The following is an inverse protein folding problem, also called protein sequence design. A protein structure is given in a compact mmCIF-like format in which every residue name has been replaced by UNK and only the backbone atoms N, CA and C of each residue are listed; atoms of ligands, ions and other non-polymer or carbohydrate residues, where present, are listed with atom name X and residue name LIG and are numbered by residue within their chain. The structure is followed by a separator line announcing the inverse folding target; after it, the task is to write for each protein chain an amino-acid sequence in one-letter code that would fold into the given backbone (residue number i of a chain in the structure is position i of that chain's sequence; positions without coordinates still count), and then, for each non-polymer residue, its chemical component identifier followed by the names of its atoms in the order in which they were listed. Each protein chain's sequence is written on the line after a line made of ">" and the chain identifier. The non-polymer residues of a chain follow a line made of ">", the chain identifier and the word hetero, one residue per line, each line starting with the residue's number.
data_IF_041147828812
#
_entry.id   IF_041147828812
#
_cell.length_a   1.000
_cell.length_b   1.000
_cell.length_c   1.000
_cell.angle_alpha   90.00
_cell.angle_beta   90.00
_cell.angle_gamma   90.00
#
_symmetry.space_group_name_H-M   'P 1'
#
loop_
_entity.id
_entity.type
_entity.pdbx_description
1 polymer ?
#
# COMPACT_ATOMS: atom_id res chain seq x y z
N UNK A 1 11.62 -18.69 19.07
CA UNK A 1 10.35 -18.86 18.77
C UNK A 1 10.15 -17.43 18.33
N UNK A 2 9.53 -16.77 17.11
CA UNK A 2 9.51 -15.74 16.48
C UNK A 2 8.63 -14.99 17.27
N UNK A 3 8.92 -14.09 17.98
CA UNK A 3 7.77 -12.88 18.86
C UNK A 3 6.71 -12.86 18.45
N UNK A 4 6.36 -12.82 16.83
CA UNK A 4 5.33 -12.29 16.30
C UNK A 4 4.90 -13.26 14.83
N UNK A 5 4.35 -14.16 15.09
CA UNK A 5 3.68 -15.31 14.49
C UNK A 5 2.44 -14.48 13.35
N UNK A 6 3.08 -14.73 11.81
CA UNK A 6 2.04 -14.24 10.88
C UNK A 6 1.18 -15.86 10.54
N UNK A 7 -0.10 -15.19 11.04
CA UNK A 7 -0.89 -16.57 10.89
C UNK A 7 -2.14 -15.76 9.65
N UNK A 8 -2.72 -16.72 8.63
CA UNK A 8 -4.22 -16.25 8.51
C UNK A 8 -5.07 -15.40 9.23
N UNK A 9 -5.61 -14.53 8.46
CA UNK A 9 -6.75 -13.96 9.32
C UNK A 9 -8.19 -14.52 8.04
N UNK A 10 -8.85 -15.56 8.79
CA UNK A 10 -10.23 -16.15 8.01
C UNK A 10 -11.22 -14.84 8.12
N UNK A 11 -11.72 -14.57 6.78
CA UNK A 11 -12.43 -13.73 5.87
C UNK A 11 -14.17 -14.14 7.26
N UNK A 12 -14.78 -15.26 7.54
CA UNK A 12 -15.65 -15.23 8.67
C UNK A 12 -15.34 -14.92 9.99
N UNK A 13 -14.17 -14.75 10.33
CA UNK A 13 -13.56 -13.63 11.85
C UNK A 13 -13.29 -12.64 11.42
N UNK A 14 -12.83 -11.92 10.18
CA UNK A 14 -11.60 -10.84 10.15
C UNK A 14 -12.42 -9.54 8.97
N UNK A 15 -13.52 -10.15 8.43
CA UNK A 15 -14.44 -9.16 7.71
C UNK A 15 -15.02 -8.12 8.18
N UNK A 16 -14.55 -6.77 7.63
CA UNK A 16 -15.21 -5.63 8.28
C UNK A 16 -14.17 -5.28 9.60
N UNK A 17 -13.31 -5.76 9.32
CA UNK A 17 -12.12 -5.28 10.74
C UNK A 17 -12.04 -3.76 9.95
N UNK A 18 -12.36 -2.60 10.68
CA UNK A 18 -11.51 -1.37 10.59
C UNK A 18 -9.79 -1.15 10.38
N UNK A 19 -9.12 -1.05 9.77
CA UNK A 19 -7.51 -0.69 9.45
C UNK A 19 -7.57 0.80 10.85
N UNK A 20 -6.62 0.61 11.68
CA UNK A 20 -6.46 1.77 11.91
C UNK A 20 -4.98 2.50 11.83
N UNK A 21 -5.82 2.90 10.18
CA UNK A 21 -4.11 3.79 9.47
C UNK A 21 -4.41 5.26 9.67
N UNK A 22 -3.49 5.58 10.56
CA UNK A 22 -2.72 7.18 10.01
C UNK A 22 -1.98 7.41 9.77
N UNK A 23 -1.23 8.23 8.91
CA UNK A 23 -0.49 8.64 7.82
C UNK A 23 0.05 9.88 8.54
N UNK A 24 1.38 9.72 9.00
CA UNK A 24 2.66 10.78 8.85
C UNK A 24 3.24 11.07 8.29
N UNK A 25 4.04 11.98 8.11
CA UNK A 25 4.84 12.47 6.73
C UNK A 25 5.07 14.22 7.52
N UNK A 26 6.62 14.38 7.27
CA UNK A 26 7.20 15.35 6.84
C UNK A 26 7.60 16.07 5.73
N UNK A 27 7.37 15.18 5.36
CA UNK A 27 7.92 15.20 3.36
C UNK A 27 6.72 14.32 2.39
N UNK A 28 6.49 14.90 1.31
CA UNK A 28 5.95 14.43 -0.48
C UNK A 28 6.18 14.58 -1.03
N UNK A 29 5.52 13.77 -2.09
CA UNK A 29 6.23 13.95 -3.58
C UNK A 29 6.04 14.59 -4.27
N UNK A 30 5.84 16.13 -4.86
CA UNK A 30 5.37 16.73 -5.59
C UNK A 30 5.17 16.68 -7.13
N UNK A 31 4.05 16.95 -7.49
CA UNK A 31 3.89 16.41 -8.91
C UNK A 31 3.93 17.74 -9.82
N UNK A 32 4.94 17.75 -10.73
CA UNK A 32 4.98 18.89 -11.89
C UNK A 32 5.10 18.68 -13.00
N UNK A 33 3.40 18.61 -13.72
CA UNK A 33 2.89 18.00 -14.97
C UNK A 33 3.25 19.11 -15.99
N UNK A 34 3.94 18.61 -17.09
CA UNK A 34 3.70 19.12 -18.45
C UNK A 34 3.00 18.43 -19.55
N UNK A 35 1.97 18.87 -19.60
CA UNK A 35 1.14 18.37 -20.36
C UNK A 35 1.54 17.98 -21.86
N UNK A 36 0.64 17.20 -22.34
CA UNK A 36 1.36 17.02 -23.95
C UNK A 36 1.12 18.39 -24.75
N UNK A 37 2.60 17.99 -25.94
CA UNK A 37 2.56 19.06 -26.74
C UNK A 37 3.05 17.82 -27.96
N UNK A 38 3.73 18.46 -29.24
CA UNK A 38 3.71 17.80 -30.62
C UNK A 38 5.14 17.00 -29.89
N UNK A 39 5.69 17.16 -28.84
CA UNK A 39 6.95 16.42 -28.93
C UNK A 39 7.13 15.39 -27.74
N UNK A 40 5.67 15.63 -27.08
CA UNK A 40 5.57 14.83 -25.96
C UNK A 40 4.70 15.52 -24.54
N UNK A 41 5.05 14.84 -23.22
CA UNK A 41 4.65 15.15 -22.02
C UNK A 41 5.85 14.97 -20.89
N UNK A 42 6.22 15.70 -20.39
CA UNK A 42 7.31 15.83 -19.12
C UNK A 42 6.68 15.72 -17.61
N UNK A 43 6.50 14.53 -17.25
CA UNK A 43 6.08 14.79 -15.51
C UNK A 43 7.04 14.33 -14.53
N UNK A 44 7.59 14.86 -13.44
CA UNK A 44 8.22 15.38 -12.50
C UNK A 44 7.60 15.08 -11.24
N UNK A 45 7.97 13.54 -10.28
CA UNK A 45 7.55 13.14 -8.68
C UNK A 45 8.91 13.95 -8.10
N UNK A 46 8.94 14.46 -7.12
CA UNK A 46 10.32 15.53 -6.68
C UNK A 46 9.86 15.55 -5.08
N UNK A 47 10.63 15.02 -4.39
CA UNK A 47 10.57 14.66 -3.37
C UNK A 47 10.44 16.21 -2.45
N UNK A 48 9.68 16.70 -1.84
CA UNK A 48 10.06 18.04 -1.26
C UNK A 48 9.56 17.84 0.31
N UNK A 49 10.11 19.01 1.52
CA UNK A 49 9.76 18.71 2.76
C UNK A 49 8.19 19.72 2.73
N UNK A 50 7.52 19.03 3.83
CA UNK A 50 6.52 19.97 4.02
C UNK A 50 6.62 21.02 5.25
N UNK A 51 5.65 22.04 5.08
CA UNK A 51 5.79 23.37 6.00
C UNK A 51 5.64 22.64 7.39
N UNK A 52 4.68 21.89 7.13
CA UNK A 52 4.50 21.37 8.92
C UNK A 52 3.41 19.56 8.50
N UNK A 53 3.77 18.98 9.91
CA UNK A 53 3.77 17.63 9.41
C UNK A 53 2.38 17.27 8.90
N UNK A 54 2.34 16.48 7.90
CA UNK A 54 1.24 15.94 7.05
C UNK A 54 0.54 14.71 7.92
N UNK A 55 -0.84 15.01 8.65
CA UNK A 55 -1.69 13.79 9.10
C UNK A 55 -2.93 13.75 8.72
N UNK A 56 -2.69 12.41 8.43
CA UNK A 56 -4.24 11.69 7.50
C UNK A 56 -4.73 11.05 8.36
N UNK A 57 -5.97 10.98 9.01
CA UNK A 57 -7.20 9.89 9.87
C UNK A 57 -7.78 9.16 9.26
N UNK A 58 -7.88 7.68 9.44
CA UNK A 58 -8.91 7.55 9.18
C UNK A 58 -10.60 8.33 9.11
N UNK A 59 -10.87 8.74 10.25
CA UNK A 59 -11.97 9.35 10.40
C UNK A 59 -12.15 10.77 9.69
N UNK A 60 -10.98 11.47 9.12
CA UNK A 60 -11.57 11.98 7.83
C UNK A 60 -11.95 11.62 6.33
N UNK A 61 -12.39 10.18 6.25
CA UNK A 61 -12.53 9.62 5.37
C UNK A 61 -13.75 8.68 5.38
N UNK A 62 -15.03 9.22 4.73
CA UNK A 62 -16.39 8.30 4.83
C UNK A 62 -16.43 7.38 4.73
N UNK A 63 -15.41 6.62 4.70
CA UNK A 63 -15.48 4.99 4.24
C UNK A 63 -14.09 4.57 4.64
N UNK A 64 -13.68 4.22 5.81
CA UNK A 64 -12.72 3.86 6.64
C UNK A 64 -11.35 2.33 5.77
N UNK A 65 -10.84 2.20 5.60
CA UNK A 65 -10.36 1.45 5.18
C UNK A 65 -10.40 -0.60 6.50
N UNK A 66 -10.88 -1.55 5.57
CA UNK A 66 -11.34 -2.54 5.92
C UNK A 66 -11.10 -3.82 5.22
N UNK A 67 -11.01 -5.02 6.10
CA UNK A 67 -10.53 -6.17 6.05
C UNK A 67 -11.72 -6.81 4.86
N UNK A 68 -11.47 -7.40 3.97
CA UNK A 68 -12.62 -7.70 2.79
C UNK A 68 -13.83 -7.11 2.81
N UNK A 69 -13.00 -6.11 2.17
CA UNK A 69 -14.40 -5.25 1.41
C UNK A 69 -14.70 -6.06 0.11
N UNK A 70 -16.19 -6.03 -0.02
CA UNK A 70 -17.40 -6.27 -0.78
C UNK A 70 -16.56 -6.45 -2.12
N UNK A 71 -15.99 -5.77 -2.78
CA UNK A 71 -15.52 -5.78 -4.13
C UNK A 71 -14.14 -6.45 -4.09
N UNK A 72 -13.54 -6.70 -2.98
CA UNK A 72 -12.73 -7.59 -3.26
C UNK A 72 -12.58 -9.20 -2.24
N UNK A 73 -13.48 -9.85 -3.64
CA UNK A 73 -14.26 -11.33 -3.61
C UNK A 73 -13.02 -12.45 -3.30
N UNK A 74 -11.92 -12.44 -3.96
CA UNK A 74 -11.10 -13.48 -3.09
C UNK A 74 -9.90 -12.96 -2.91
N UNK A 75 -10.16 -12.03 -1.72
CA UNK A 75 -8.93 -11.51 -0.96
C UNK A 75 -8.37 -12.42 -0.25
N UNK A 76 -7.19 -12.36 0.31
CA UNK A 76 -6.48 -13.67 1.59
C UNK A 76 -5.78 -12.32 2.40
N UNK A 77 -6.21 -12.66 3.64
CA UNK A 77 -5.65 -11.42 4.62
C UNK A 77 -5.16 -12.76 5.89
N UNK A 78 -3.62 -11.88 5.84
CA UNK A 78 -2.63 -12.45 7.10
C UNK A 78 -2.56 -11.16 8.10
N UNK A 79 -1.79 -11.59 9.07
CA UNK A 79 -1.57 -10.83 10.30
C UNK A 79 -0.83 -11.13 11.91
N UNK A 80 -0.70 -10.55 12.28
CA UNK A 80 0.22 -10.84 13.90
C UNK A 80 -1.01 -10.23 14.58
N UNK A 81 -1.30 -11.39 15.90
CA UNK A 81 -2.22 -11.22 16.74
C UNK A 81 -1.63 -10.89 18.05
N UNK A 82 -2.41 -10.18 19.00
CA UNK A 82 -1.62 -10.26 20.56
C UNK A 82 -2.07 -11.52 21.48
N UNK A 83 -1.41 -11.43 22.40
CA UNK A 83 -2.17 -12.78 23.55
C UNK A 83 -3.66 -12.12 23.63
N UNK A 84 -3.97 -11.07 23.62
CA UNK A 84 -5.38 -10.61 23.85
C UNK A 84 -6.24 -10.78 23.19
N UNK A 85 -5.87 -11.26 21.80
CA UNK A 85 -6.64 -11.34 20.31
C UNK A 85 -6.32 -10.12 19.37
N UNK A 86 -6.29 -9.23 19.79
CA UNK A 86 -5.78 -7.76 19.41
C UNK A 86 -5.35 -8.10 17.68
N UNK A 87 -5.15 -7.16 17.33
CA UNK A 87 -4.98 -7.16 15.42
C UNK A 87 -3.67 -6.17 16.02
N UNK A 88 -2.31 -6.59 15.59
CA UNK A 88 -1.56 -5.89 15.47
C UNK A 88 -0.36 -5.23 14.67
N UNK A 89 -1.16 -6.41 13.76
CA UNK A 89 -0.55 -6.15 12.11
C UNK A 89 -1.45 -6.72 11.30
N UNK A 90 -1.32 -6.54 9.33
CA UNK A 90 -1.91 -7.04 8.68
C UNK A 90 -1.55 -6.36 7.48
N UNK A 91 -1.65 -7.68 6.22
CA UNK A 91 -1.62 -7.76 5.17
C UNK A 91 -2.40 -8.08 4.33
N UNK A 92 -3.30 -7.89 3.73
CA UNK A 92 -4.61 -8.23 2.47
C UNK A 92 -4.21 -8.05 1.31
N UNK A 93 -4.17 -9.14 0.68
CA UNK A 93 -3.86 -9.56 -1.18
C UNK A 93 -5.33 -9.83 -1.74
N UNK A 94 -5.54 -9.13 -3.12
CA UNK A 94 -6.74 -9.47 -3.67
C UNK A 94 -6.53 -9.56 -5.40
N UNK A 95 -6.14 -11.24 -6.03
CA UNK A 95 -6.00 -11.35 -7.51
C UNK A 95 -6.78 -10.23 -8.53
N UNK A 96 -5.85 -9.71 -9.14
CA UNK A 96 -6.27 -8.62 -9.91
C UNK A 96 -6.13 -9.90 -11.78
N UNK A 97 -7.55 -10.27 -11.79
CA UNK A 97 -7.29 -11.40 -12.99
C UNK A 97 -7.09 -10.51 -14.20
N UNK A 98 -7.46 -9.81 -14.87
CA UNK A 98 -7.42 -9.01 -15.96
C UNK A 98 -6.01 -8.65 -16.68
N UNK A 99 -5.18 -8.59 -15.80
CA UNK A 99 -3.99 -8.50 -15.97
C UNK A 99 -2.82 -9.11 -15.19
N UNK A 100 -3.40 -10.54 -14.50
CA UNK A 100 -2.57 -11.40 -14.03
C UNK A 100 -1.87 -10.64 -12.75
N UNK A 101 -2.20 -10.06 -12.26
CA UNK A 101 -1.30 -9.33 -10.74
C UNK A 101 -2.01 -9.67 -9.62
N UNK A 102 -0.99 -9.63 -8.42
CA UNK A 102 -1.62 -9.45 -6.76
C UNK A 102 -1.41 -8.08 -6.54
N UNK A 103 -2.74 -7.79 -6.15
CA UNK A 103 -2.75 -5.94 -5.42
C UNK A 103 -3.17 -6.17 -4.20
N UNK A 104 -1.41 -6.01 -3.24
CA UNK A 104 -1.84 -5.70 -1.68
C UNK A 104 -3.28 -4.53 -1.50
N UNK A 105 -3.65 -4.39 -1.12
CA UNK A 105 -5.07 -3.82 -0.76
C UNK A 105 -4.83 -3.11 0.54
N UNK A 106 -4.47 -3.81 1.54
CA UNK A 106 -4.21 -3.39 2.74
C UNK A 106 -2.73 -3.68 3.22
N UNK A 107 -1.61 -2.96 4.10
CA UNK A 107 -0.86 -3.54 4.80
C UNK A 107 -0.92 -2.22 5.90
N UNK A 108 -1.20 -2.73 7.15
CA UNK A 108 -0.52 -2.08 8.57
C UNK A 108 -0.03 -2.58 9.44
N UNK A 109 0.60 -2.20 10.30
CA UNK A 109 1.73 -2.53 11.42
C UNK A 109 1.48 -1.37 12.46
N UNK A 110 1.23 -1.91 13.45
CA UNK A 110 1.05 -0.96 14.78
C UNK A 110 2.20 -0.29 15.50
N UNK A 111 2.22 0.63 15.97
CA UNK A 111 3.29 1.57 16.57
C UNK A 111 4.52 0.79 16.93
N UNK A 112 4.05 -0.16 17.85
CA UNK A 112 4.88 -0.91 18.52
C UNK A 112 5.43 -2.11 18.18
N UNK A 113 5.00 -2.50 16.77
CA UNK A 113 5.71 -3.55 15.79
C UNK A 113 6.19 -3.19 14.51
N UNK A 114 6.40 -1.57 14.75
CA UNK A 114 7.70 -1.06 13.54
C UNK A 114 8.66 -1.54 13.89
N UNK A 115 9.79 -1.25 12.74
CA UNK A 115 11.18 -1.45 12.98
C UNK A 115 11.25 -2.79 13.66
N UNK A 116 10.53 -3.64 13.45
CA UNK A 116 10.85 -5.17 14.35
C UNK A 116 10.90 -5.91 12.80
N UNK A 117 10.79 -5.46 11.80
CA UNK A 117 10.82 -6.57 10.89
C UNK A 117 9.75 -6.86 10.19
N UNK A 118 8.35 -6.95 11.43
CA UNK A 118 7.04 -7.50 11.14
C UNK A 118 6.63 -6.99 9.59
N UNK A 119 6.50 -5.63 9.23
CA UNK A 119 6.06 -5.19 7.89
C UNK A 119 7.20 -6.11 6.71
N UNK A 120 8.31 -6.11 6.69
CA UNK A 120 8.51 -6.81 5.76
C UNK A 120 8.24 -8.43 5.90
N UNK A 121 8.33 -8.97 7.02
CA UNK A 121 7.55 -10.65 6.95
C UNK A 121 5.75 -10.86 6.51
N UNK A 122 5.43 -9.52 6.34
CA UNK A 122 4.16 -9.18 5.91
C UNK A 122 4.43 -9.46 4.46
N UNK A 123 4.58 -7.96 3.96
CA UNK A 123 5.52 -8.62 2.48
C UNK A 123 6.12 -9.64 1.96
N UNK A 124 6.88 -9.78 2.17
CA UNK A 124 7.41 -11.31 1.94
C UNK A 124 5.78 -12.21 1.84
N UNK A 125 5.06 -12.60 2.49
CA UNK A 125 3.95 -13.11 2.51
C UNK A 125 3.22 -12.76 1.43
N UNK A 126 3.05 -11.40 0.71
CA UNK A 126 2.33 -11.23 -0.48
C UNK A 126 2.80 -11.80 -0.98
N UNK A 127 4.29 -11.76 -1.53
CA UNK A 127 5.15 -12.21 -2.84
C UNK A 127 5.27 -13.60 -2.78
N UNK A 128 5.25 -14.56 -1.52
CA UNK A 128 4.99 -15.91 -1.29
C UNK A 128 2.98 -16.24 -2.29
N UNK A 129 2.22 -15.46 -1.82
CA UNK A 129 1.33 -15.39 -2.37
C UNK A 129 1.17 -15.43 -3.84
N UNK A 130 1.76 -14.60 -4.26
CA UNK A 130 1.68 -14.22 -5.81
C UNK A 130 2.70 -15.11 -6.73
N UNK A 131 3.62 -16.22 -5.91
CA UNK A 131 4.37 -16.97 -6.21
C UNK A 131 3.51 -18.36 -6.77
N UNK A 132 2.71 -18.65 -5.21
CA UNK A 132 1.70 -19.80 -4.85
C UNK A 132 0.26 -19.73 -5.76
N UNK A 133 -0.06 -18.57 -5.98
CA UNK A 133 -1.33 -18.27 -7.20
C UNK A 133 -0.49 -17.98 -8.73
N UNK A 134 0.65 -17.89 -8.80
CA UNK A 134 1.14 -17.54 -10.53
C UNK A 134 0.74 -16.39 -10.76
N UNK A 135 1.14 -15.42 -10.06
CA UNK A 135 0.73 -14.14 -10.52
C UNK A 135 1.90 -12.97 -11.04
N UNK A 136 2.19 -12.52 -11.88
CA UNK A 136 3.16 -11.25 -12.56
C UNK A 136 4.20 -11.02 -12.36
N UNK A 137 3.08 -10.29 -10.92
CA UNK A 137 3.65 -9.42 -10.13
C UNK A 137 2.91 -8.96 -9.26
N UNK A 138 3.56 -8.19 -7.86
CA UNK A 138 2.39 -7.84 -6.51
C UNK A 138 2.58 -5.99 -7.16
N UNK A 139 1.44 -5.40 -6.86
CA UNK A 139 1.29 -4.41 -7.01
C UNK A 139 0.58 -3.94 -5.55
N UNK A 140 0.69 -2.36 -5.59
CA UNK A 140 -0.15 -1.32 -4.75
C UNK A 140 -0.38 -0.07 -4.93
N UNK A 141 -1.06 0.33 -4.06
CA UNK A 141 -1.00 1.72 -4.28
C UNK A 141 -0.92 2.49 -2.95
N UNK A 142 -0.36 4.02 -2.91
CA UNK A 142 -0.37 4.52 -1.89
C UNK A 142 -0.45 5.97 -2.70
N UNK A 143 -0.36 6.98 -1.14
CA UNK A 143 -1.13 8.51 -1.06
C UNK A 143 0.99 8.97 -1.55
N UNK A 144 0.83 9.84 -2.20
CA UNK A 144 2.19 11.17 -2.53
C UNK A 144 2.78 11.66 -1.38
N UNK A 145 2.21 11.92 -0.54
CA UNK A 145 2.19 12.47 0.93
C UNK A 145 2.55 11.30 1.85
N UNK A 146 2.70 10.19 1.82
CA UNK A 146 2.62 8.82 2.45
C UNK A 146 4.25 8.35 2.04
N UNK A 147 5.38 9.46 2.47
CA UNK A 147 6.38 9.14 1.67
C UNK A 147 7.34 8.26 2.78
N UNK A 148 6.80 7.63 3.71
CA UNK A 148 7.55 6.56 4.86
C UNK A 148 7.01 5.32 4.16
N UNK A 149 5.68 5.02 3.70
CA UNK A 149 5.31 3.76 3.24
C UNK A 149 5.94 3.67 1.85
N UNK A 150 6.23 4.71 0.85
CA UNK A 150 6.62 5.04 -0.38
C UNK A 150 8.22 4.36 0.17
N UNK A 151 9.23 5.23 0.77
CA UNK A 151 10.27 4.34 0.92
C UNK A 151 10.47 3.20 1.42
N UNK A 152 9.16 2.49 2.31
CA UNK A 152 9.22 1.54 2.74
C UNK A 152 8.84 0.51 1.64
N UNK A 153 8.18 0.36 0.73
CA UNK A 153 7.97 -0.35 -0.65
C UNK A 153 9.52 -0.20 -1.14
N UNK A 154 9.70 0.69 -2.01
CA UNK A 154 10.83 1.15 -2.66
C UNK A 154 12.32 -0.49 -1.96
N UNK A 155 12.46 0.05 -0.66
CA UNK A 155 13.45 -0.99 0.06
C UNK A 155 12.37 -2.78 0.23
N UNK A 156 11.90 -2.93 -0.12
CA UNK A 156 11.07 -3.94 -0.76
C UNK A 156 11.10 -4.47 -2.21
N UNK A 157 11.87 -3.41 -2.72
CA UNK A 157 12.14 -3.42 -4.02
C UNK A 157 11.23 -3.64 -5.40
N UNK A 158 10.70 -2.46 -5.13
CA UNK A 158 9.28 -2.05 -5.56
C UNK A 158 9.38 -0.91 -6.67
N UNK A 159 8.95 -0.34 -7.38
CA UNK A 159 9.54 0.34 -8.73
C UNK A 159 8.02 1.25 -8.81
N UNK A 160 7.67 2.23 -9.39
CA UNK A 160 6.57 2.98 -9.74
C UNK A 160 6.43 2.39 -11.16
N UNK A 161 4.96 2.18 -11.23
CA UNK A 161 4.50 1.78 -12.52
C UNK A 161 3.75 2.39 -12.97
N UNK A 162 2.86 3.78 -12.05
CA UNK A 162 1.93 4.63 -12.63
C UNK A 162 1.19 5.06 -11.40
N UNK A 163 0.74 6.44 -11.69
CA UNK A 163 -0.36 7.33 -10.47
C UNK A 163 -1.33 8.09 -11.22
N UNK A 164 -2.33 8.46 -10.41
CA UNK A 164 -3.81 9.05 -10.46
C UNK A 164 -3.83 10.33 -10.16
N UNK A 165 -3.67 11.26 -10.82
CA UNK A 165 -3.57 12.94 -10.29
C UNK A 165 -5.49 13.09 -9.79
N UNK A 166 -6.24 12.02 -9.90
CA UNK A 166 -7.84 12.26 -10.17
C UNK A 166 -8.32 11.05 -9.12
N UNK A 167 -7.64 10.32 -8.33
CA UNK A 167 -8.44 9.01 -7.72
C UNK A 167 -9.03 9.52 -6.38
N UNK A 168 -8.93 10.50 -5.51
CA UNK A 168 -9.32 10.35 -4.56
C UNK A 168 -9.88 12.00 -4.68
N UNK A 169 -9.63 12.48 -5.51
CA UNK A 169 -10.58 14.01 -5.76
C UNK A 169 -9.90 14.98 -6.74
N UNK A 170 -11.04 15.74 -7.21
CA UNK A 170 -10.45 16.92 -8.31
C UNK A 170 -9.44 17.72 -7.52
N UNK A 171 -8.83 17.79 -6.27
CA UNK A 171 -7.91 18.40 -6.07
C UNK A 171 -6.23 17.72 -5.62
N UNK A 172 -6.22 16.75 -5.86
CA UNK A 172 -5.30 15.49 -5.25
C UNK A 172 -4.04 15.97 -5.76
N UNK A 173 -3.45 16.92 -6.62
CA UNK A 173 -2.56 17.33 -6.70
C UNK A 173 -1.96 19.11 -5.59
N UNK A 174 -2.90 19.64 -5.40
CA UNK A 174 -3.33 20.67 -4.50
C UNK A 174 -3.05 20.27 -3.09
N UNK A 175 -3.31 18.99 -2.76
CA UNK A 175 -3.81 18.21 -1.71
C UNK A 175 -2.41 17.64 -1.33
N UNK A 176 -1.73 17.68 -2.72
CA UNK A 176 -0.56 16.30 -2.18
C UNK A 176 -0.43 15.14 -2.08
N UNK A 177 -2.24 14.77 -2.19
CA UNK A 177 -2.84 13.46 -1.98
C UNK A 177 -2.91 12.54 -3.74
N UNK A 178 -1.37 12.73 -4.07
CA UNK A 178 -1.41 11.78 -5.87
C UNK A 178 -1.37 10.54 -5.46
N UNK A 179 -2.69 9.45 -5.80
CA UNK A 179 -2.36 8.34 -5.93
C UNK A 179 -1.25 7.58 -6.75
N UNK A 180 -0.09 7.06 -5.93
CA UNK A 180 1.35 6.44 -6.65
C UNK A 180 0.61 5.02 -6.39
N UNK A 181 0.98 4.59 -7.70
CA UNK A 181 1.11 2.96 -7.97
C UNK A 181 2.20 2.47 -8.32
N UNK A 182 2.55 1.43 -7.20
CA UNK A 182 4.06 1.01 -7.13
C UNK A 182 4.32 -0.55 -7.59
N UNK A 183 5.10 -1.38 -8.49
CA UNK A 183 4.92 -2.96 -8.39
C UNK A 183 6.29 -3.19 -8.05
N UNK A 184 6.46 -4.68 -7.69
CA UNK A 184 7.04 -5.58 -7.66
C UNK A 184 7.22 -6.53 -8.64
N UNK A 185 8.08 -6.94 -9.71
CA UNK A 185 8.25 -7.46 -10.77
C UNK A 185 9.07 -9.33 -10.17
N UNK A 186 8.09 -10.57 -10.46
CA UNK A 186 8.43 -11.81 -9.85
C UNK A 186 9.61 -12.11 -10.92
N UNK A 187 9.37 -11.46 -12.41
CA UNK A 187 10.51 -12.25 -13.06
C UNK A 187 10.43 -10.75 -14.11
N UNK A 188 11.39 -9.92 -14.15
CA UNK A 188 11.76 -9.00 -15.15
C UNK A 188 11.98 -9.75 -16.54
N UNK A 189 11.92 -9.46 -17.24
CA UNK A 189 12.88 -9.80 -18.92
C UNK A 189 14.33 -9.25 -18.45
N UNK A 190 14.94 -9.64 -18.89
CA UNK A 190 16.44 -8.24 -18.43
C UNK A 190 16.51 -7.47 -19.51
N UNK A 191 16.58 -6.23 -19.36
CA UNK A 191 16.67 -5.60 -20.57
C UNK A 191 18.13 -5.58 -21.54
#
# INVERSE_FOLDING_TARGET
>A
MDKYEISAFPKDKWKGTIIPMTIRSDSYYDFEIRPFDKNGCRISMVRKPAESEIVHNPEEYDFPDSLYQEHWENAEAYGVVSESGEMLACIEVCPEEWSNRLVVTELWVSEELRRKGVGKRLMDKAKEVAVRQKRRAVILETQSCNTNAIGFYLHQGFELIGFDTCCYSNEDIARREVRVNLGFFLARAEE
#
